data_IF_824621415733
#
_entry.id   IF_824621415733
#
_cell.length_a   1.000
_cell.length_b   1.000
_cell.length_c   1.000
_cell.angle_alpha   90.00
_cell.angle_beta   90.00
_cell.angle_gamma   90.00
#
_symmetry.space_group_name_H-M   'P 1'
#
loop_
_entity.id
_entity.type
_entity.pdbx_description
1 polymer ?
2 water ?
#
# COMPACT_ATOMS: atom_id res chain seq x y z
N UNK A 1 -16.55 16.79 -7.33
CA UNK A 1 -15.55 15.90 -7.98
C UNK A 1 -16.12 15.15 -9.19
N UNK A 2 -15.32 15.05 -10.24
CA UNK A 2 -15.72 14.33 -11.43
C UNK A 2 -15.68 12.85 -11.09
N UNK A 3 -15.96 12.00 -12.07
CA UNK A 3 -15.94 10.56 -11.87
C UNK A 3 -14.50 10.09 -11.65
N UNK A 4 -13.58 10.59 -12.47
CA UNK A 4 -12.17 10.23 -12.36
C UNK A 4 -11.58 10.60 -11.00
N UNK A 5 -11.90 11.79 -10.51
CA UNK A 5 -11.38 12.23 -9.23
C UNK A 5 -11.92 11.40 -8.08
N UNK A 6 -13.20 11.04 -8.12
CA UNK A 6 -13.75 10.24 -7.04
C UNK A 6 -13.17 8.84 -7.10
N UNK A 7 -12.93 8.36 -8.32
CA UNK A 7 -12.36 7.03 -8.49
C UNK A 7 -10.95 7.00 -7.88
N UNK A 8 -10.17 8.04 -8.17
CA UNK A 8 -8.80 8.15 -7.66
C UNK A 8 -8.77 8.29 -6.15
N UNK A 9 -9.82 8.89 -5.58
CA UNK A 9 -9.88 9.04 -4.14
C UNK A 9 -10.22 7.71 -3.48
N UNK A 10 -11.21 7.00 -4.00
CA UNK A 10 -11.59 5.71 -3.43
C UNK A 10 -10.43 4.75 -3.56
N UNK A 11 -9.73 4.86 -4.68
CA UNK A 11 -8.58 4.03 -4.99
C UNK A 11 -7.52 4.23 -3.90
N UNK A 12 -7.21 5.49 -3.58
CA UNK A 12 -6.21 5.77 -2.56
C UNK A 12 -6.62 5.30 -1.17
N UNK A 13 -7.89 5.47 -0.81
CA UNK A 13 -8.36 5.03 0.50
C UNK A 13 -8.28 3.52 0.59
N UNK A 14 -8.53 2.85 -0.52
CA UNK A 14 -8.47 1.39 -0.56
C UNK A 14 -7.03 0.93 -0.29
N UNK A 15 -6.07 1.60 -0.92
CA UNK A 15 -4.66 1.27 -0.73
C UNK A 15 -4.26 1.49 0.73
N UNK A 16 -4.68 2.60 1.31
CA UNK A 16 -4.38 2.88 2.71
C UNK A 16 -4.97 1.78 3.60
N UNK A 17 -6.16 1.29 3.23
CA UNK A 17 -6.82 0.22 3.96
C UNK A 17 -5.97 -1.06 3.90
N UNK A 18 -5.52 -1.40 2.69
CA UNK A 18 -4.71 -2.60 2.51
C UNK A 18 -3.41 -2.53 3.29
N UNK A 19 -2.85 -1.33 3.40
CA UNK A 19 -1.60 -1.14 4.15
C UNK A 19 -1.85 -1.48 5.62
N UNK A 20 -2.94 -0.97 6.17
CA UNK A 20 -3.29 -1.24 7.55
C UNK A 20 -3.56 -2.73 7.71
N UNK A 21 -4.33 -3.29 6.77
CA UNK A 21 -4.65 -4.70 6.80
C UNK A 21 -3.39 -5.57 6.84
N UNK A 22 -2.47 -5.32 5.92
CA UNK A 22 -1.26 -6.12 5.88
C UNK A 22 -0.27 -5.84 6.99
N UNK A 23 -0.24 -4.62 7.50
CA UNK A 23 0.68 -4.31 8.59
C UNK A 23 0.33 -5.14 9.82
N UNK A 24 -0.96 -5.24 10.14
CA UNK A 24 -1.37 -6.01 11.30
C UNK A 24 -1.15 -7.51 11.10
N UNK A 25 -1.50 -8.03 9.94
CA UNK A 25 -1.31 -9.46 9.66
C UNK A 25 0.17 -9.77 9.72
N UNK A 26 0.96 -8.86 9.14
CA UNK A 26 2.41 -8.96 9.09
C UNK A 26 3.00 -8.96 10.49
N UNK A 27 2.61 -7.97 11.30
CA UNK A 27 3.10 -7.87 12.66
C UNK A 27 2.65 -9.06 13.48
N UNK A 28 1.41 -9.50 13.24
CA UNK A 28 0.84 -10.64 13.96
C UNK A 28 1.57 -11.95 13.69
N UNK A 29 1.91 -12.20 12.43
CA UNK A 29 2.61 -13.43 12.10
C UNK A 29 4.07 -13.32 12.52
N UNK A 30 4.73 -12.23 12.13
CA UNK A 30 6.13 -12.03 12.50
C UNK A 30 6.30 -12.34 13.97
N UNK A 31 5.24 -12.08 14.73
CA UNK A 31 5.24 -12.34 16.16
C UNK A 31 5.72 -13.77 16.35
N UNK A 32 5.02 -14.71 15.72
CA UNK A 32 5.37 -16.12 15.82
C UNK A 32 6.74 -16.42 15.24
N UNK A 33 6.91 -16.16 13.94
CA UNK A 33 8.18 -16.43 13.27
C UNK A 33 9.20 -15.32 13.52
N UNK A 38 6.65 -23.85 11.40
CA UNK A 38 7.38 -22.59 11.52
C UNK A 38 7.56 -21.93 10.14
N UNK A 39 7.63 -22.75 9.09
CA UNK A 39 7.79 -22.23 7.73
C UNK A 39 6.55 -21.40 7.42
N UNK A 40 5.43 -21.86 7.97
CA UNK A 40 4.14 -21.22 7.78
C UNK A 40 4.12 -19.74 8.14
N UNK A 41 4.50 -19.43 9.38
CA UNK A 41 4.51 -18.05 9.84
C UNK A 41 5.45 -17.18 9.02
N UNK A 42 6.60 -17.73 8.62
CA UNK A 42 7.52 -16.93 7.83
C UNK A 42 6.97 -16.74 6.42
N UNK A 43 6.37 -17.79 5.87
CA UNK A 43 5.79 -17.68 4.54
C UNK A 43 4.70 -16.61 4.57
N UNK A 44 3.89 -16.61 5.64
CA UNK A 44 2.81 -15.63 5.78
C UNK A 44 3.38 -14.22 5.91
N UNK A 45 4.40 -14.06 6.74
CA UNK A 45 5.02 -12.75 6.92
C UNK A 45 5.51 -12.24 5.56
N UNK A 46 6.18 -13.11 4.80
CA UNK A 46 6.70 -12.72 3.49
C UNK A 46 5.56 -12.30 2.56
N UNK A 47 4.47 -13.05 2.59
CA UNK A 47 3.31 -12.76 1.76
C UNK A 47 2.79 -11.36 2.06
N UNK A 48 2.58 -11.10 3.35
CA UNK A 48 2.06 -9.82 3.79
C UNK A 48 3.01 -8.66 3.58
N UNK A 49 4.28 -8.84 3.90
CA UNK A 49 5.24 -7.76 3.72
C UNK A 49 5.40 -7.46 2.22
N UNK A 50 5.26 -8.48 1.38
CA UNK A 50 5.40 -8.25 -0.05
C UNK A 50 4.25 -7.36 -0.53
N UNK A 51 3.06 -7.60 -0.01
CA UNK A 51 1.91 -6.79 -0.39
C UNK A 51 2.07 -5.37 0.14
N UNK A 52 2.51 -5.24 1.38
CA UNK A 52 2.71 -3.93 1.97
C UNK A 52 3.65 -3.11 1.09
N UNK A 53 4.75 -3.73 0.68
CA UNK A 53 5.74 -3.11 -0.17
C UNK A 53 5.11 -2.54 -1.45
N UNK A 54 4.26 -3.32 -2.10
CA UNK A 54 3.60 -2.88 -3.33
C UNK A 54 2.65 -1.71 -3.04
N UNK A 55 1.92 -1.79 -1.93
CA UNK A 55 0.98 -0.73 -1.58
C UNK A 55 1.69 0.54 -1.13
N UNK A 56 2.79 0.39 -0.41
CA UNK A 56 3.54 1.55 0.02
C UNK A 56 4.01 2.31 -1.23
N UNK A 57 4.45 1.57 -2.25
CA UNK A 57 4.91 2.21 -3.49
C UNK A 57 3.78 2.98 -4.15
N UNK A 58 2.60 2.37 -4.20
CA UNK A 58 1.43 3.00 -4.80
C UNK A 58 1.03 4.29 -4.08
N UNK A 59 1.28 4.33 -2.78
CA UNK A 59 0.97 5.52 -1.99
C UNK A 59 1.81 6.67 -2.53
N UNK A 60 2.98 6.33 -3.05
CA UNK A 60 3.86 7.33 -3.61
C UNK A 60 3.27 7.89 -4.89
N UNK A 61 2.65 7.03 -5.70
CA UNK A 61 2.03 7.46 -6.95
C UNK A 61 0.86 8.39 -6.71
N UNK A 62 0.10 8.15 -5.64
CA UNK A 62 -1.02 9.04 -5.36
C UNK A 62 -0.49 10.40 -4.93
N UNK A 63 0.72 10.43 -4.37
CA UNK A 63 1.31 11.70 -3.98
C UNK A 63 1.62 12.48 -5.24
N UNK A 64 2.06 11.79 -6.28
CA UNK A 64 2.34 12.42 -7.56
C UNK A 64 1.04 13.08 -8.06
N UNK A 65 -0.07 12.35 -7.96
CA UNK A 65 -1.36 12.86 -8.39
C UNK A 65 -1.74 14.13 -7.62
N UNK A 66 -1.67 14.06 -6.29
CA UNK A 66 -2.02 15.20 -5.46
C UNK A 66 -1.11 16.39 -5.72
N UNK A 67 0.01 16.13 -6.39
CA UNK A 67 0.98 17.17 -6.72
C UNK A 67 0.91 17.60 -8.19
N UNK A 68 0.10 16.91 -8.98
CA UNK A 68 -0.01 17.27 -10.39
C UNK A 68 1.06 16.67 -11.29
N UNK A 69 1.94 15.86 -10.71
CA UNK A 69 3.02 15.23 -11.45
C UNK A 69 2.54 14.05 -12.28
N UNK A 70 3.32 13.70 -13.30
CA UNK A 70 2.98 12.56 -14.14
C UNK A 70 3.10 11.32 -13.26
N UNK A 71 2.48 10.22 -13.68
CA UNK A 71 2.53 9.00 -12.90
C UNK A 71 3.95 8.49 -12.66
N UNK A 72 4.73 8.37 -13.73
CA UNK A 72 6.10 7.86 -13.65
C UNK A 72 7.10 8.65 -12.80
N UNK A 73 6.80 9.91 -12.50
CA UNK A 73 7.70 10.72 -11.68
C UNK A 73 7.96 10.10 -10.30
N UNK A 74 9.08 10.51 -9.70
CA UNK A 74 9.48 10.02 -8.38
C UNK A 74 8.98 10.94 -7.26
N UNK A 75 8.22 10.37 -6.31
CA UNK A 75 7.62 11.05 -5.15
C UNK A 75 8.62 11.81 -4.27
N UNK A 76 8.11 12.78 -3.51
CA UNK A 76 8.94 13.57 -2.62
C UNK A 76 9.01 12.91 -1.24
N UNK A 77 10.14 13.05 -0.56
CA UNK A 77 10.32 12.48 0.77
C UNK A 77 10.81 13.53 1.78
#
# INVERSE_FOLDING_TARGET
MSYEKEFLKDFEDWVKTQIQVNQLAMATSQEVAQEDGDERAKDAFIRYESKLDAYEFLLGKFDNYKNGKAFHDIPDELFGARHY
#
